data_IF_064043873816
#
_entry.id   IF_064043873816
#
_cell.length_a   1.000
_cell.length_b   1.000
_cell.length_c   1.000
_cell.angle_alpha   90.00
_cell.angle_beta   90.00
_cell.angle_gamma   90.00
#
_symmetry.space_group_name_H-M   'P 1'
#
loop_
_entity.id
_entity.type
_entity.pdbx_description
1 polymer ?
#
# COMPACT_ATOMS: atom_id res chain seq x y z
N UNK A 1 -58.15 26.20 2.60
CA UNK A 1 -57.69 24.92 3.04
C UNK A 1 -56.60 24.71 1.96
N UNK A 2 -55.50 24.25 1.70
CA UNK A 2 -54.93 23.26 1.25
C UNK A 2 -53.82 24.02 -0.43
N UNK A 3 -52.88 24.20 -0.29
CA UNK A 3 -51.60 23.88 0.09
C UNK A 3 -50.31 24.01 -0.33
N UNK A 4 -49.16 24.34 -0.13
CA UNK A 4 -48.23 25.54 -0.55
C UNK A 4 -47.43 24.19 -0.84
N UNK A 5 -46.98 23.50 -2.08
CA UNK A 5 -45.74 22.60 -1.95
C UNK A 5 -44.52 22.93 -2.43
N UNK A 6 -43.39 23.24 -0.97
CA UNK A 6 -42.37 23.50 -1.37
C UNK A 6 -41.81 22.37 -1.73
N UNK A 7 -40.68 22.59 -2.82
CA UNK A 7 -40.28 21.91 -4.05
C UNK A 7 -38.51 22.20 -3.19
N UNK A 8 -38.26 21.00 -2.34
CA UNK A 8 -36.66 20.65 -1.72
C UNK A 8 -35.70 20.82 -3.07
N UNK A 9 -35.13 21.02 -3.75
CA UNK A 9 -34.01 21.02 -4.76
C UNK A 9 -32.82 20.14 -3.63
N UNK A 10 -32.69 19.02 -3.80
CA UNK A 10 -31.52 18.51 -3.19
C UNK A 10 -30.53 18.92 -3.86
N UNK A 11 -28.97 19.53 -3.18
CA UNK A 11 -27.97 20.12 -4.17
C UNK A 11 -27.36 17.89 -3.75
N UNK A 12 -27.04 17.83 -5.20
CA UNK A 12 -26.29 17.09 -5.36
C UNK A 12 -24.74 17.16 -5.40
N UNK A 13 -23.78 17.27 -4.17
CA UNK A 13 -22.79 17.16 -4.08
C UNK A 13 -21.80 16.67 -5.00
N UNK A 14 -21.77 16.46 -5.90
CA UNK A 14 -20.34 15.54 -6.33
C UNK A 14 -19.39 15.50 -5.48
N UNK A 15 -18.84 14.08 -4.85
CA UNK A 15 -17.60 13.90 -4.35
C UNK A 15 -16.47 14.59 -4.87
N UNK A 16 -15.63 15.81 -4.41
CA UNK A 16 -14.48 15.79 -5.28
C UNK A 16 -13.51 14.41 -5.30
N UNK A 17 -13.19 14.16 -6.77
CA UNK A 17 -12.26 13.57 -6.78
C UNK A 17 -10.92 13.46 -5.95
N UNK A 18 -10.20 12.09 -4.87
CA UNK A 18 -9.27 12.41 -3.87
C UNK A 18 -8.15 12.58 -4.64
N UNK A 19 -7.35 13.71 -4.10
CA UNK A 19 -5.68 13.65 -4.91
C UNK A 19 -5.13 12.31 -4.68
N UNK A 20 -4.88 11.70 -6.20
CA UNK A 20 -3.65 10.80 -6.11
C UNK A 20 -2.63 10.45 -4.58
N UNK A 21 -2.49 9.32 -4.21
CA UNK A 21 -1.32 9.07 -3.55
C UNK A 21 -0.11 9.24 -4.14
N UNK A 22 0.70 10.00 -3.37
CA UNK A 22 1.81 10.15 -3.86
C UNK A 22 3.21 9.30 -3.49
N UNK A 23 3.95 8.79 -3.81
CA UNK A 23 4.70 7.84 -3.10
C UNK A 23 6.09 8.76 -2.38
N UNK A 24 6.33 9.93 -3.30
CA UNK A 24 7.22 10.99 -2.56
C UNK A 24 6.48 11.05 -0.77
N UNK A 25 5.71 11.96 -0.74
CA UNK A 25 5.15 12.47 0.34
C UNK A 25 3.98 11.57 1.15
N UNK A 26 4.01 10.13 0.48
CA UNK A 26 2.71 9.47 1.72
C UNK A 26 3.68 7.88 1.82
N UNK A 27 4.01 7.53 1.09
CA UNK A 27 4.44 6.37 0.74
C UNK A 27 5.95 5.74 1.44
N UNK A 28 6.78 6.49 0.73
CA UNK A 28 8.28 6.96 1.28
C UNK A 28 8.17 7.25 2.58
N UNK A 29 7.86 8.13 3.21
CA UNK A 29 8.07 8.81 4.96
C UNK A 29 7.28 7.04 5.89
N UNK A 30 6.42 6.76 5.13
CA UNK A 30 5.76 5.92 5.80
C UNK A 30 6.62 4.51 5.74
N UNK A 31 7.53 4.21 4.81
CA UNK A 31 8.80 2.92 4.75
C UNK A 31 9.61 3.19 5.03
N UNK A 32 10.05 4.22 5.50
CA UNK A 32 11.28 5.14 6.30
C UNK A 32 11.16 4.72 7.54
N UNK A 33 10.14 4.85 8.47
CA UNK A 33 9.59 4.84 9.47
C UNK A 33 9.03 3.52 10.26
N UNK A 34 8.54 2.66 9.25
CA UNK A 34 8.05 1.06 9.82
C UNK A 34 8.89 0.32 9.22
N UNK A 35 9.47 0.36 7.71
CA UNK A 35 10.07 -0.77 7.27
C UNK A 35 12.02 -0.64 6.72
N UNK A 36 12.05 0.47 6.72
CA UNK A 36 13.51 0.95 6.68
C UNK A 36 14.51 0.34 8.20
N UNK A 37 13.68 0.82 9.34
CA UNK A 37 14.74 0.18 10.50
C UNK A 37 15.28 -1.53 10.49
N UNK A 38 14.48 -2.42 9.79
CA UNK A 38 15.02 -3.54 9.49
C UNK A 38 15.23 -3.93 8.17
N UNK A 39 14.91 -2.92 7.14
CA UNK A 39 14.96 -3.29 5.24
C UNK A 39 16.00 -2.11 5.13
N UNK A 40 16.75 -1.81 5.70
CA UNK A 40 17.76 -0.81 5.12
C UNK A 40 18.51 -0.91 3.91
N UNK A 41 19.47 -2.01 4.47
CA UNK A 41 20.63 -1.84 3.08
C UNK A 41 20.20 -2.84 1.85
N UNK A 42 18.99 -3.71 2.43
CA UNK A 42 19.21 -4.77 0.90
C UNK A 42 19.96 -6.05 1.25
N UNK A 43 20.23 -6.17 2.28
CA UNK A 43 21.11 -7.30 2.95
C UNK A 43 19.99 -8.67 3.73
N UNK A 44 19.42 -7.32 4.19
CA UNK A 44 18.36 -8.12 4.88
C UNK A 44 17.16 -9.34 4.46
N UNK A 45 16.48 -9.66 5.68
CA UNK A 45 15.65 -10.38 4.81
C UNK A 45 14.61 -9.87 3.33
N UNK A 46 14.33 -10.49 2.38
CA UNK A 46 13.65 -10.28 1.45
C UNK A 46 14.39 -9.28 0.80
N UNK A 47 15.79 -8.82 0.72
CA UNK A 47 16.66 -8.25 -0.32
C UNK A 47 16.34 -7.18 -0.42
N UNK A 48 15.73 -5.82 0.99
CA UNK A 48 14.97 -4.86 0.39
C UNK A 48 15.83 -3.66 0.98
N UNK A 49 15.92 -2.77 0.25
CA UNK A 49 16.80 -1.46 0.58
C UNK A 49 15.27 -0.79 0.66
N UNK A 50 14.95 0.23 1.73
CA UNK A 50 13.14 0.74 1.80
C UNK A 50 13.44 2.03 2.04
N UNK A 51 14.65 2.32 2.34
CA UNK A 51 15.04 4.22 2.93
C UNK A 51 14.35 5.02 1.47
N UNK A 52 14.07 6.03 1.98
CA UNK A 52 13.29 6.82 0.47
C UNK A 52 14.21 6.82 -0.83
N UNK A 53 15.35 6.88 -0.75
CA UNK A 53 16.32 7.33 -1.77
C UNK A 53 16.56 5.72 -2.66
N UNK A 54 16.12 4.27 -2.06
CA UNK A 54 16.10 3.37 -2.78
C UNK A 54 15.11 2.44 -2.79
N UNK A 55 13.90 2.92 -2.09
CA UNK A 55 12.61 1.97 -1.60
C UNK A 55 11.39 1.40 -3.00
N UNK A 56 11.41 2.92 -4.10
CA UNK A 56 10.52 2.64 -5.31
C UNK A 56 11.68 1.42 -5.94
N UNK A 57 12.41 1.83 -6.06
CA UNK A 57 13.66 0.45 -7.01
C UNK A 57 13.35 -0.75 -6.40
N UNK A 58 13.42 -0.65 -4.88
CA UNK A 58 13.42 -2.07 -4.58
C UNK A 58 12.47 -2.41 -4.12
N UNK A 59 10.70 -1.64 -4.76
CA UNK A 59 9.78 -2.58 -5.12
C UNK A 59 8.85 -3.21 -5.98
N UNK A 60 8.94 -1.61 -7.02
CA UNK A 60 8.54 -1.38 -8.11
C UNK A 60 8.55 -2.75 -9.23
N UNK A 61 7.45 -3.82 -9.43
CA UNK A 61 7.56 -5.01 -10.54
C UNK A 61 8.90 -5.38 -9.99
N UNK A 62 9.58 -5.71 -8.84
CA UNK A 62 10.58 -6.07 -8.85
C UNK A 62 10.08 -8.15 -8.06
N UNK A 63 10.42 -8.85 -8.29
CA UNK A 63 9.92 -10.02 -8.34
C UNK A 63 10.32 -10.66 -6.81
N UNK A 64 9.67 -11.16 -5.86
CA UNK A 64 9.76 -11.44 -4.69
C UNK A 64 10.65 -12.76 -4.81
N UNK A 65 11.86 -12.98 -4.02
CA UNK A 65 12.71 -13.93 -3.43
C UNK A 65 12.16 -15.16 -2.67
N UNK A 66 10.78 -14.70 -2.32
CA UNK A 66 10.50 -15.59 -1.18
C UNK A 66 8.95 -16.04 -1.67
N UNK A 67 8.16 -15.78 -2.97
CA UNK A 67 7.20 -16.16 -3.52
C UNK A 67 7.32 -15.84 -4.96
N UNK A 68 6.00 -16.60 -6.03
CA UNK A 68 6.39 -16.23 -6.85
C UNK A 68 5.45 -14.85 -7.66
N UNK A 69 5.37 -13.99 -6.87
CA UNK A 69 4.64 -12.74 -6.80
C UNK A 69 5.59 -11.58 -6.49
N UNK A 70 5.46 -10.37 -8.13
CA UNK A 70 6.12 -9.52 -7.54
C UNK A 70 5.68 -8.82 -6.26
N UNK A 71 7.14 -8.12 -5.82
CA UNK A 71 6.85 -6.98 -4.31
C UNK A 71 5.44 -5.99 -4.29
N UNK A 72 5.36 -5.60 -5.56
CA UNK A 72 4.44 -4.13 -5.58
C UNK A 72 4.44 -4.95 -7.42
N UNK A 73 2.85 -5.30 -7.81
CA UNK A 73 1.91 -4.98 -8.64
C UNK A 73 1.33 -4.13 -9.43
N UNK A 74 1.48 -3.23 -10.20
CA UNK A 74 0.73 -1.71 -10.64
C UNK A 74 -1.04 -2.39 -10.74
N UNK A 75 -1.55 -1.07 -10.18
CA UNK A 75 -2.71 -2.29 -10.41
C UNK A 75 -3.69 -3.07 -9.88
N UNK A 76 -2.43 -3.91 -8.96
CA UNK A 76 -3.49 -5.25 -8.45
C UNK A 76 -2.38 -5.43 -7.49
N UNK A 77 -2.84 -4.99 -6.14
CA UNK A 77 -2.84 -4.72 -4.74
C UNK A 77 -3.21 -6.26 -3.88
N UNK A 78 -3.87 -6.88 -4.75
CA UNK A 78 -4.42 -8.33 -3.85
C UNK A 78 -3.23 -9.42 -4.07
N UNK A 79 -2.66 -9.29 -5.13
CA UNK A 79 -1.25 -9.94 -6.05
C UNK A 79 -0.09 -9.34 -5.44
N UNK A 80 -0.06 -8.32 -5.17
CA UNK A 80 1.45 -7.74 -4.27
C UNK A 80 1.44 -8.66 -3.49
N UNK A 81 3.04 -8.95 -3.47
CA UNK A 81 3.70 -9.81 -2.25
C UNK A 81 3.74 -9.23 -1.12
N UNK A 82 4.00 -7.61 -1.28
CA UNK A 82 4.15 -6.36 -0.35
C UNK A 82 2.91 -6.52 0.81
N UNK A 83 1.62 -6.27 0.28
CA UNK A 83 0.29 -6.41 1.08
C UNK A 83 0.49 -7.90 1.50
N UNK A 84 0.64 -9.22 0.74
CA UNK A 84 0.13 -10.07 1.81
C UNK A 84 1.03 -10.72 2.83
N UNK A 85 2.23 -9.93 2.78
CA UNK A 85 3.32 -9.95 4.11
C UNK A 85 2.31 -9.15 5.39
N UNK A 86 1.91 -7.95 4.59
CA UNK A 86 1.54 -7.04 5.85
C UNK A 86 0.41 -7.86 6.15
N UNK A 87 -0.34 -8.22 5.98
CA UNK A 87 -2.25 -9.09 5.80
C UNK A 87 -1.63 -10.30 6.13
N UNK A 88 -0.48 -10.68 6.34
CA UNK A 88 -0.68 -12.42 6.77
C UNK A 88 -1.01 -13.28 5.65
N UNK A 89 -1.90 -12.69 4.91
CA UNK A 89 -2.00 -14.00 3.54
C UNK A 89 -0.87 -14.79 3.09
N UNK A 90 0.49 -14.41 3.22
CA UNK A 90 1.42 -15.01 2.20
C UNK A 90 1.50 -16.44 1.79
N UNK A 91 1.63 -16.80 3.47
CA UNK A 91 1.03 -18.28 3.26
C UNK A 91 0.35 -18.92 2.46
N UNK A 92 -0.78 -18.48 2.89
CA UNK A 92 -1.79 -18.88 1.36
C UNK A 92 -1.28 -18.69 0.03
N UNK A 93 -0.76 -17.66 -0.25
CA UNK A 93 -0.46 -17.40 -1.76
C UNK A 93 0.47 -18.47 -1.54
N UNK A 94 1.55 -18.95 -1.75
CA UNK A 94 3.03 -19.54 -1.90
C UNK A 94 4.13 -18.59 -1.24
N UNK A 95 3.92 -18.13 -1.23
CA UNK A 95 4.93 -17.06 -0.05
C UNK A 95 5.50 -18.44 0.91
N UNK A 96 6.58 -17.41 1.62
CA UNK A 96 7.48 -18.27 3.18
C UNK A 96 7.61 -17.21 4.17
N UNK A 97 8.52 -17.63 4.97
CA UNK A 97 8.40 -16.28 6.24
C UNK A 97 7.49 -15.95 7.15
N UNK A 98 7.62 -15.01 7.85
CA UNK A 98 6.19 -14.63 8.55
C UNK A 98 6.02 -13.58 7.97
N UNK A 99 4.62 -13.02 8.62
CA UNK A 99 3.71 -11.90 8.71
C UNK A 99 4.94 -10.09 8.65
N UNK A 100 4.51 -9.52 7.69
CA UNK A 100 5.35 -8.11 8.13
C UNK A 100 4.53 -7.00 8.82
N UNK A 101 4.96 -6.26 10.26
CA UNK A 101 6.25 -6.35 11.02
C UNK A 101 6.21 -7.50 11.28
N UNK A 102 7.45 -8.08 11.21
CA UNK A 102 8.12 -9.06 12.10
C UNK A 102 8.41 -9.00 13.67
N UNK A 103 8.01 -9.96 14.47
CA UNK A 103 7.17 -9.89 15.95
C UNK A 103 6.74 -8.54 16.32
N UNK A 104 6.26 -7.90 15.74
CA UNK A 104 5.97 -6.53 16.01
C UNK A 104 4.22 -6.52 15.89
N UNK A 105 3.13 -5.84 16.11
CA UNK A 105 1.98 -5.66 15.81
C UNK A 105 1.96 -6.02 14.55
N UNK A 106 0.65 -5.53 13.77
CA UNK A 106 0.25 -5.63 12.68
C UNK A 106 0.01 -4.03 12.53
N UNK A 107 -0.01 -3.37 11.24
CA UNK A 107 -0.04 -1.67 10.93
C UNK A 107 -1.46 -2.04 11.17
N UNK A 108 -2.06 -0.53 11.43
CA UNK A 108 -2.59 -0.29 11.26
C UNK A 108 -3.52 -0.11 9.90
N UNK A 109 -5.15 -0.37 9.82
CA UNK A 109 -6.06 -0.72 8.98
C UNK A 109 -5.85 0.75 7.87
N UNK A 110 -5.82 1.68 8.33
CA UNK A 110 -5.56 3.40 7.56
C UNK A 110 -4.29 2.68 6.66
N UNK A 111 -2.79 2.83 7.17
CA UNK A 111 -1.40 2.58 6.90
C UNK A 111 -1.36 1.58 5.45
N UNK A 112 -2.19 0.56 5.91
CA UNK A 112 -2.53 -0.94 4.73
C UNK A 112 -3.18 0.40 3.55
N UNK A 113 -4.69 0.50 4.14
CA UNK A 113 -5.20 1.25 3.01
C UNK A 113 -4.74 1.86 1.88
N UNK A 114 -3.55 2.40 2.61
CA UNK A 114 -3.00 3.80 1.82
C UNK A 114 -2.04 3.32 0.69
N UNK A 115 -1.32 2.14 1.17
CA UNK A 115 -0.63 1.19 0.33
C UNK A 115 -0.82 0.77 -0.27
N UNK A 116 -2.23 -0.07 -0.35
CA UNK A 116 -3.44 -0.84 -1.26
C UNK A 116 -3.47 0.23 -2.33
N UNK A 117 -4.30 1.64 -1.92
CA UNK A 117 -4.59 2.77 -2.35
C UNK A 117 -3.22 2.72 -3.71
N UNK A 118 -2.49 3.37 -3.33
CA UNK A 118 -1.08 3.31 -3.99
C UNK A 118 -0.76 2.78 -5.26
N UNK A 119 -1.00 1.14 -4.57
CA UNK A 119 -1.19 0.30 -5.61
C UNK A 119 -2.14 0.40 -6.65
N UNK A 120 -2.88 0.10 -6.27
CA UNK A 120 -4.42 0.29 -7.31
C UNK A 120 -4.07 1.40 -8.18
N UNK A 121 -3.72 2.63 -7.67
CA UNK A 121 -3.78 3.51 -8.78
C UNK A 121 -2.55 3.74 -9.85
N UNK A 122 -1.77 2.44 -10.03
CA UNK A 122 -0.93 2.14 -10.45
C UNK A 122 0.77 2.11 -9.89
N UNK A 123 0.72 2.65 -8.84
CA UNK A 123 2.15 2.62 -8.12
C UNK A 123 2.98 3.55 -8.54
N UNK A 124 2.43 4.78 -8.76
CA UNK A 124 3.51 5.90 -9.30
C UNK A 124 4.63 6.25 -8.61
N UNK A 125 5.77 6.69 -9.03
CA UNK A 125 6.53 7.23 -8.42
C UNK A 125 6.91 9.36 -8.63
N UNK A 126 5.81 9.93 -7.88
CA UNK A 126 5.02 11.20 -7.78
C UNK A 126 5.42 11.53 -6.32
#
# INVERSE_FOLDING_TARGET
MKGLILALAALLATPAAAKPVSFATDIAPMLKTRCAVCHLTGQEAGNLALHPKAAYASLFKRKSGESPWLLVDPKKPDTSYLVMKLEGTHLKKGGKGARMPFAAPPLDAATVALLRRWISEGATNN
#
